data_IF_095340646114
#
_entry.id   IF_095340646114
#
_cell.length_a   1.000
_cell.length_b   1.000
_cell.length_c   1.000
_cell.angle_alpha   90.00
_cell.angle_beta   90.00
_cell.angle_gamma   90.00
#
_symmetry.space_group_name_H-M   'P 1'
#
loop_
_entity.id
_entity.type
_entity.pdbx_description
1 polymer ?
#
# COMPACT_ATOMS: atom_id res chain seq x y z
N UNK A 1 19.11 30.70 -7.10
CA UNK A 1 19.63 29.91 -7.90
C UNK A 1 18.56 28.89 -8.40
N UNK A 2 18.51 28.54 -9.64
CA UNK A 2 17.62 27.33 -10.46
C UNK A 2 18.31 26.28 -9.81
N UNK A 3 17.29 25.35 -9.07
CA UNK A 3 17.70 24.20 -8.97
C UNK A 3 17.43 23.39 -9.87
N UNK A 4 18.39 22.80 -11.00
CA UNK A 4 17.49 22.09 -11.91
C UNK A 4 17.81 20.27 -11.37
N UNK A 5 16.41 20.15 -11.21
CA UNK A 5 16.02 18.57 -10.67
C UNK A 5 16.62 17.66 -12.13
N UNK A 6 17.43 16.44 -11.86
CA UNK A 6 17.81 16.26 -12.43
C UNK A 6 17.04 14.98 -13.24
N UNK A 7 16.22 14.15 -11.98
CA UNK A 7 15.85 12.98 -11.99
C UNK A 7 14.14 13.47 -11.38
N UNK A 8 12.95 12.79 -11.73
CA UNK A 8 11.54 12.76 -11.30
C UNK A 8 11.33 11.40 -11.16
N UNK A 9 10.50 10.62 -10.33
CA UNK A 9 10.45 9.63 -10.03
C UNK A 9 8.84 9.81 -9.81
N UNK A 10 7.83 8.71 -10.95
CA UNK A 10 6.64 9.13 -10.50
C UNK A 10 5.93 7.70 -10.24
N UNK A 11 5.08 7.77 -9.19
CA UNK A 11 4.51 6.13 -8.23
C UNK A 11 3.34 6.87 -8.64
N UNK A 12 2.98 6.05 -9.63
CA UNK A 12 1.05 5.45 -9.80
C UNK A 12 0.41 4.78 -8.28
N UNK A 13 -0.42 5.25 -7.83
CA UNK A 13 -1.39 4.68 -6.67
C UNK A 13 -2.18 5.49 -6.35
N UNK A 14 -3.43 4.93 -5.28
CA UNK A 14 -4.51 5.02 -5.08
C UNK A 14 -4.03 5.21 -3.53
N UNK A 15 -4.99 6.54 -3.14
CA UNK A 15 -5.19 6.52 -1.62
C UNK A 15 -6.99 5.40 -1.63
N UNK A 16 -7.27 4.90 -0.83
CA UNK A 16 -7.92 3.66 -0.61
C UNK A 16 -8.65 4.18 0.84
N UNK A 17 -9.39 4.54 1.09
CA UNK A 17 -10.64 4.63 2.16
C UNK A 17 -11.67 3.70 2.34
N UNK A 18 -11.60 2.48 2.75
CA UNK A 18 -12.88 1.57 2.66
C UNK A 18 -13.71 1.79 2.92
N UNK A 19 -13.92 2.52 4.33
CA UNK A 19 -15.08 3.20 4.89
C UNK A 19 -14.44 4.67 5.31
N UNK A 20 -15.46 5.37 4.93
CA UNK A 20 -15.20 7.11 5.36
C UNK A 20 -16.45 7.58 5.34
N UNK A 21 -16.55 8.11 3.60
CA UNK A 21 -17.56 9.06 3.25
C UNK A 21 -18.56 8.28 2.51
N UNK A 22 -18.07 7.19 2.37
CA UNK A 22 -19.47 6.13 1.69
C UNK A 22 -19.76 5.21 2.35
N UNK A 23 -21.20 4.54 2.68
CA UNK A 23 -21.21 2.86 3.32
C UNK A 23 -19.95 2.34 2.17
N UNK A 24 -19.59 0.90 3.51
CA UNK A 24 -18.58 -0.50 2.71
C UNK A 24 -18.94 -0.88 1.57
N UNK A 25 -20.22 -0.74 1.13
CA UNK A 25 -21.25 -1.52 0.23
C UNK A 25 -20.51 -0.55 -1.72
N UNK A 26 -20.79 0.63 -0.82
CA UNK A 26 -20.59 1.76 -1.69
C UNK A 26 -19.35 2.07 -2.62
N UNK A 27 -18.28 1.71 -1.13
CA UNK A 27 -16.87 1.80 -1.35
C UNK A 27 -16.87 0.59 -2.39
N UNK A 28 -16.95 -0.87 -2.15
CA UNK A 28 -16.72 -1.82 -3.05
C UNK A 28 -17.58 -1.86 -3.81
N UNK A 29 -18.41 -1.40 -4.71
CA UNK A 29 -18.90 -1.29 -6.07
C UNK A 29 -17.74 -0.45 -6.53
N UNK A 30 -17.29 1.05 -6.21
CA UNK A 30 -16.12 1.90 -6.90
C UNK A 30 -14.72 1.20 -7.16
N UNK A 31 -14.37 0.31 -6.24
CA UNK A 31 -13.17 -0.49 -6.20
C UNK A 31 -13.28 -1.23 -7.20
N UNK A 32 -14.49 -2.42 -7.35
CA UNK A 32 -14.59 -2.89 -8.67
C UNK A 32 -14.26 -2.61 -9.82
N UNK A 33 -14.90 -1.13 -10.04
CA UNK A 33 -15.13 -0.48 -11.06
C UNK A 33 -13.37 -0.16 -11.16
N UNK A 34 -12.86 0.10 -10.14
CA UNK A 34 -11.33 0.83 -10.73
C UNK A 34 -10.68 -1.04 -10.84
N UNK A 35 -10.77 -1.49 -9.69
CA UNK A 35 -9.41 -2.78 -10.62
C UNK A 35 -10.09 -3.69 -11.69
N UNK A 36 -11.39 -4.00 -12.29
CA UNK A 36 -12.05 -4.06 -13.19
C UNK A 36 -10.76 -3.19 -14.75
N UNK A 37 -10.95 -1.90 -14.52
CA UNK A 37 -10.17 -0.67 -15.13
C UNK A 37 -8.34 -0.80 -15.60
N UNK A 38 -8.22 -1.08 -14.08
CA UNK A 38 -6.98 -1.08 -13.52
C UNK A 38 -6.21 -2.65 -13.89
N UNK A 39 -6.60 -3.78 -13.97
CA UNK A 39 -6.40 -4.63 -14.59
C UNK A 39 -6.36 -4.67 -16.15
N UNK A 40 -6.74 -4.52 -16.47
CA UNK A 40 -7.18 -4.68 -18.16
C UNK A 40 -6.19 -3.18 -18.74
N UNK A 41 -6.00 -1.91 -17.99
CA UNK A 41 -5.01 -1.15 -17.91
C UNK A 41 -4.00 -1.85 -18.21
N UNK A 42 -3.27 -2.23 -17.00
CA UNK A 42 -1.72 -3.01 -16.72
C UNK A 42 -2.02 -4.57 -18.10
N UNK A 43 -2.67 -5.08 -18.34
CA UNK A 43 -2.27 -5.70 -19.32
C UNK A 43 -2.40 -5.28 -20.89
N UNK A 44 -3.00 -4.26 -21.13
CA UNK A 44 -2.81 -3.62 -22.74
C UNK A 44 -1.87 -2.98 -22.46
N UNK A 45 -1.16 -2.17 -22.21
CA UNK A 45 -0.79 -0.83 -22.51
C UNK A 45 0.69 -1.36 -21.29
N UNK A 46 1.76 -1.60 -21.68
CA UNK A 46 3.10 -2.12 -21.49
C UNK A 46 4.19 -0.65 -20.95
N UNK A 47 3.54 0.48 -21.39
CA UNK A 47 4.04 1.83 -21.19
C UNK A 47 3.83 2.28 -19.74
N UNK A 48 2.37 1.69 -19.36
CA UNK A 48 2.08 2.19 -17.84
C UNK A 48 2.55 1.03 -17.16
N UNK A 49 3.82 1.08 -16.18
CA UNK A 49 4.42 0.59 -15.83
C UNK A 49 4.12 -0.40 -15.04
N UNK A 50 3.87 0.29 -14.00
CA UNK A 50 3.30 -0.25 -13.01
C UNK A 50 2.46 0.48 -11.82
N UNK A 51 1.76 0.28 -10.71
CA UNK A 51 0.60 0.32 -9.84
C UNK A 51 0.78 0.20 -8.52
N UNK A 52 0.27 1.02 -7.25
CA UNK A 52 0.74 -0.16 -6.30
C UNK A 52 -0.82 0.78 -5.26
N UNK A 53 -1.38 -0.34 -4.86
CA UNK A 53 -2.65 -0.48 -3.96
C UNK A 53 -2.04 -0.12 -2.97
N UNK A 54 -1.93 1.51 -2.44
CA UNK A 54 -2.26 2.15 -1.21
C UNK A 54 -1.67 1.44 -0.24
N UNK A 55 -0.43 0.49 -0.44
CA UNK A 55 0.06 -0.39 0.65
C UNK A 55 -0.42 -1.61 1.19
N UNK A 56 -1.50 -1.36 0.90
CA UNK A 56 -2.63 -2.72 2.03
C UNK A 56 -3.14 -3.44 0.86
N UNK A 57 -3.71 -4.88 1.71
CA UNK A 57 -4.22 -5.92 0.62
C UNK A 57 -5.05 -6.51 0.45
N UNK A 58 -6.16 -5.86 1.92
CA UNK A 58 -7.66 -6.19 1.97
C UNK A 58 -8.51 -5.75 0.54
N UNK A 59 -8.27 -4.57 -0.29
CA UNK A 59 -8.68 -4.20 -1.19
C UNK A 59 -9.12 -5.34 -2.39
N UNK A 60 -7.84 -6.60 -2.33
CA UNK A 60 -7.91 -7.38 -2.84
C UNK A 60 -9.14 -8.56 -2.95
N UNK A 61 -8.91 -9.03 -1.50
CA UNK A 61 -10.35 -9.68 -0.44
C UNK A 61 -11.52 -9.18 -1.16
N UNK A 62 -11.94 -7.58 -0.66
CA UNK A 62 -12.85 -7.22 -1.34
C UNK A 62 -13.23 -7.53 -2.93
N UNK A 63 -12.13 -7.34 -3.58
CA UNK A 63 -12.75 -7.28 -5.11
C UNK A 63 -12.75 -8.83 -5.48
N UNK A 64 -11.95 -9.63 -5.12
CA UNK A 64 -12.21 -11.19 -5.41
C UNK A 64 -13.35 -11.89 -4.58
N UNK A 65 -14.08 -11.58 -3.77
CA UNK A 65 -15.22 -11.79 -3.07
C UNK A 65 -16.72 -11.61 -4.38
N UNK A 66 -16.55 -10.41 -4.95
CA UNK A 66 -17.27 -10.39 -6.36
C UNK A 66 -16.78 -10.87 -7.66
N UNK A 67 -15.13 -11.11 -7.71
CA UNK A 67 -14.94 -11.55 -9.31
C UNK A 67 -13.32 -12.15 -8.63
N UNK A 68 -14.08 -13.81 -8.50
CA UNK A 68 -13.36 -14.59 -7.94
C UNK A 68 -12.33 -15.19 -9.01
N UNK A 69 -12.84 -14.80 -10.47
CA UNK A 69 -12.31 -15.49 -11.69
C UNK A 69 -11.02 -14.39 -12.03
N UNK A 70 -10.84 -13.62 -11.29
CA UNK A 70 -9.86 -12.38 -11.54
C UNK A 70 -8.51 -12.72 -10.68
N UNK A 71 -8.44 -13.60 -10.14
CA UNK A 71 -7.57 -13.85 -9.56
C UNK A 71 -5.85 -14.22 -9.75
N UNK A 72 -6.09 -15.24 -10.99
CA UNK A 72 -4.86 -15.78 -11.77
C UNK A 72 -4.22 -14.39 -12.48
N UNK A 73 -5.23 -13.34 -12.85
CA UNK A 73 -4.26 -12.01 -13.57
C UNK A 73 -4.04 -10.82 -12.43
N UNK A 74 -4.70 -10.87 -11.31
CA UNK A 74 -3.87 -10.05 -10.10
C UNK A 74 -2.60 -10.92 -10.03
N UNK A 75 -2.59 -12.11 -9.61
CA UNK A 75 -1.09 -13.34 -9.10
C UNK A 75 -0.37 -12.66 -10.35
N UNK A 76 -0.61 -13.27 -11.93
CA UNK A 76 0.38 -12.70 -12.50
C UNK A 76 0.69 -11.09 -12.43
N UNK A 77 0.22 -10.07 -12.43
CA UNK A 77 0.60 -8.63 -12.34
C UNK A 77 1.43 -8.13 -11.56
N UNK A 78 0.88 -9.18 -10.46
CA UNK A 78 2.22 -9.16 -8.93
C UNK A 78 3.30 -9.55 -8.67
N UNK A 79 3.73 -11.10 -9.27
CA UNK A 79 4.76 -11.50 -9.79
C UNK A 79 5.70 -10.62 -11.18
N UNK A 80 4.70 -10.30 -11.97
CA UNK A 80 5.76 -9.60 -13.17
C UNK A 80 5.65 -7.97 -12.12
N UNK A 81 5.88 -7.79 -10.96
CA UNK A 81 6.48 -6.38 -10.60
C UNK A 81 5.62 -5.27 -11.15
N UNK A 82 3.93 -5.88 -12.27
CA UNK A 82 3.51 -4.65 -12.49
C UNK A 82 2.10 -3.88 -11.62
N UNK A 83 1.88 -4.68 -10.49
CA UNK A 83 1.04 -4.65 -9.02
C UNK A 83 1.89 -4.60 -8.14
N UNK A 84 1.98 -3.65 -7.35
CA UNK A 84 2.66 -3.42 -6.10
C UNK A 84 1.36 -3.46 -4.87
N UNK A 85 1.48 -4.74 -3.89
CA UNK A 85 0.54 -4.84 -2.70
C UNK A 85 1.55 -4.81 -1.27
N UNK A 86 0.21 -4.48 -0.27
CA UNK A 86 0.74 -4.66 1.02
C UNK A 86 1.84 -3.92 1.20
N UNK A 87 2.68 -3.69 2.53
CA UNK A 87 2.59 -5.15 3.23
C UNK A 87 1.14 -5.11 4.01
N UNK A 88 0.45 -3.92 4.59
CA UNK A 88 -0.06 -4.37 5.54
C UNK A 88 -1.28 -4.91 5.13
N UNK A 89 -2.27 -5.12 5.80
CA UNK A 89 -3.61 -5.96 5.49
C UNK A 89 -4.79 -4.72 5.51
N UNK A 90 -4.54 -3.80 6.43
CA UNK A 90 -5.08 -2.44 6.26
C UNK A 90 -4.65 -1.05 6.67
N UNK A 91 -4.96 0.00 5.73
CA UNK A 91 -3.95 1.17 6.60
C UNK A 91 -4.12 1.51 8.02
N UNK A 92 -3.31 1.43 8.73
CA UNK A 92 -3.70 1.90 10.01
C UNK A 92 -3.29 3.06 10.19
N UNK A 93 -3.95 3.74 11.51
CA UNK A 93 -3.14 4.82 12.34
C UNK A 93 -2.87 4.61 13.68
N UNK A 94 -1.21 4.45 13.30
CA UNK A 94 -1.00 3.96 13.95
C UNK A 94 -1.00 4.20 15.67
N UNK A 95 -0.83 5.51 16.13
CA UNK A 95 -1.42 6.35 17.54
C UNK A 95 -2.30 5.50 17.90
N UNK A 96 -3.72 5.28 17.31
CA UNK A 96 -4.92 5.03 17.57
C UNK A 96 -4.94 3.71 18.04
N UNK A 97 -4.07 2.47 17.50
CA UNK A 97 -4.20 1.03 17.69
C UNK A 97 -3.23 0.55 18.77
N UNK A 98 -3.67 -0.90 19.04
CA UNK A 98 -2.52 -1.22 19.83
C UNK A 98 -1.58 -2.17 19.51
N UNK A 99 -0.29 -2.03 19.88
CA UNK A 99 0.88 -2.28 19.19
C UNK A 99 0.81 -3.69 18.64
N UNK A 100 0.10 -4.86 19.37
CA UNK A 100 -0.04 -6.13 18.89
C UNK A 100 -1.24 -5.88 17.62
N UNK A 101 -1.94 -5.30 17.59
CA UNK A 101 -3.00 -4.84 16.30
C UNK A 101 -1.64 -4.69 14.97
N UNK A 102 -1.03 -3.58 15.11
CA UNK A 102 0.24 -3.23 14.24
C UNK A 102 0.70 -4.46 13.61
N UNK A 103 1.34 -5.53 14.72
CA UNK A 103 2.16 -6.64 14.15
C UNK A 103 1.01 -7.70 13.88
N UNK A 104 0.02 -7.86 14.07
CA UNK A 104 -0.82 -8.27 13.29
C UNK A 104 -1.98 -7.95 12.15
N UNK A 105 -1.55 -6.65 11.43
CA UNK A 105 -2.26 -5.95 10.52
C UNK A 105 -0.88 -6.34 9.65
N UNK A 106 0.37 -6.09 10.01
CA UNK A 106 1.58 -6.86 8.70
C UNK A 106 1.44 -8.55 9.19
N UNK A 107 1.43 -9.13 9.95
CA UNK A 107 1.49 -10.40 9.39
C UNK A 107 -0.17 -10.71 8.49
N UNK A 108 -0.80 -10.62 8.47
CA UNK A 108 -1.91 -10.58 7.83
C UNK A 108 -2.12 -10.35 6.35
N UNK A 109 -1.47 -8.64 6.25
CA UNK A 109 -1.38 -8.09 4.97
C UNK A 109 -0.27 -8.77 4.01
N UNK A 110 1.29 -9.47 5.08
CA UNK A 110 1.87 -10.02 4.61
C UNK A 110 1.41 -11.48 3.89
N UNK A 111 0.90 -12.03 4.91
CA UNK A 111 0.78 -13.44 4.39
C UNK A 111 -0.96 -13.78 3.01
N UNK A 112 -1.35 -12.53 3.30
CA UNK A 112 -2.53 -12.61 1.86
C UNK A 112 -1.47 -11.82 0.91
N UNK A 113 -0.62 -11.32 0.73
CA UNK A 113 0.21 -10.70 -0.38
C UNK A 113 0.72 -11.44 -1.05
N UNK A 114 1.85 -12.21 0.17
CA UNK A 114 2.76 -13.54 -0.56
C UNK A 114 2.20 -14.56 -1.35
N UNK A 115 0.96 -14.59 -0.70
CA UNK A 115 -0.09 -15.63 -1.42
C UNK A 115 -0.14 -14.99 -3.15
N UNK A 116 -0.32 -13.95 -3.60
CA UNK A 116 -0.18 -13.48 -4.91
C UNK A 116 1.21 -13.57 -5.58
N UNK A 117 2.43 -13.79 -4.70
CA UNK A 117 3.57 -13.93 -5.37
C UNK A 117 4.84 -12.82 -4.82
N UNK A 118 4.07 -11.79 -4.39
CA UNK A 118 5.31 -10.51 -3.67
C UNK A 118 4.66 -9.84 -3.04
N UNK A 119 5.05 -9.13 -1.85
CA UNK A 119 4.88 -8.32 -0.72
C UNK A 119 5.69 -6.95 -1.15
N UNK A 120 5.04 -6.10 -1.29
CA UNK A 120 6.07 -4.77 -1.16
C UNK A 120 7.00 -4.51 0.11
N UNK A 121 7.85 -4.11 -0.16
CA UNK A 121 8.94 -4.07 1.05
C UNK A 121 9.19 -2.70 1.14
N UNK A 122 8.19 -1.84 1.27
CA UNK A 122 8.32 -0.43 1.90
C UNK A 122 7.19 -0.20 2.99
N UNK A 123 7.71 0.23 4.24
CA UNK A 123 6.69 1.01 4.87
C UNK A 123 6.16 1.88 4.67
N UNK A 124 5.06 1.88 4.00
CA UNK A 124 4.07 2.84 3.46
C UNK A 124 3.21 3.31 4.45
N UNK A 125 3.17 4.36 4.92
CA UNK A 125 2.09 5.20 6.14
C UNK A 125 1.81 6.54 5.82
N UNK A 126 0.96 6.72 4.63
CA UNK A 126 0.50 8.33 4.62
C UNK A 126 -0.44 8.47 5.30
N UNK A 127 -1.33 7.89 6.07
CA UNK A 127 -2.48 8.35 6.51
C UNK A 127 -2.22 8.37 8.15
N UNK A 128 -1.38 7.49 8.69
CA UNK A 128 -0.87 7.81 9.94
C UNK A 128 -1.24 8.98 10.39
N UNK A 129 -1.91 9.40 11.82
CA UNK A 129 -1.26 11.15 12.08
C UNK A 129 -0.59 10.87 12.99
N UNK A 130 0.05 9.98 13.34
CA UNK A 130 1.91 10.35 14.28
C UNK A 130 2.50 8.97 13.54
N UNK A 131 3.74 9.11 13.84
CA UNK A 131 4.48 7.95 13.60
C UNK A 131 4.94 7.28 15.14
N UNK A 132 4.68 6.08 15.79
CA UNK A 132 5.34 5.33 16.92
C UNK A 132 7.23 5.13 16.94
N UNK A 133 8.02 5.79 17.43
CA UNK A 133 8.70 4.94 17.84
C UNK A 133 9.54 3.86 17.96
N UNK A 134 8.29 3.00 17.66
CA UNK A 134 8.64 1.49 17.89
C UNK A 134 8.60 1.01 16.35
N UNK A 135 8.11 1.81 15.70
CA UNK A 135 7.70 1.45 14.02
C UNK A 135 8.61 0.95 13.63
N UNK A 136 9.76 1.20 13.25
CA UNK A 136 11.50 0.83 12.39
C UNK A 136 11.77 -0.44 12.87
N UNK A 137 11.31 -0.97 14.32
CA UNK A 137 12.08 -2.38 14.77
C UNK A 137 10.59 -3.31 14.48
N UNK A 138 9.70 -2.71 14.47
CA UNK A 138 8.42 -3.69 13.92
C UNK A 138 8.49 -4.19 12.37
N UNK A 139 8.79 -3.07 11.68
CA UNK A 139 8.98 -3.35 10.39
C UNK A 139 10.25 -3.94 9.98
N UNK A 140 11.93 -3.69 10.83
CA UNK A 140 12.59 -4.72 10.57
C UNK A 140 12.33 -6.30 10.91
N UNK A 141 11.44 -6.67 11.55
CA UNK A 141 10.99 -7.97 12.05
C UNK A 141 10.41 -8.62 10.69
N UNK A 142 9.69 -7.54 9.82
CA UNK A 142 9.27 -8.32 8.52
C UNK A 142 10.52 -7.81 7.51
N UNK A 143 11.53 -7.58 7.61
CA UNK A 143 12.67 -7.44 6.58
C UNK A 143 12.04 -6.27 5.64
N UNK A 144 11.48 -5.40 6.38
CA UNK A 144 11.10 -3.75 5.95
C UNK A 144 12.23 -2.79 6.49
N UNK A 145 13.36 -2.49 5.10
CA UNK A 145 13.93 -1.76 5.90
C UNK A 145 14.00 0.37 5.35
N UNK A 146 12.97 0.21 4.69
CA UNK A 146 12.41 1.34 3.94
C UNK A 146 11.14 1.41 4.44
N UNK A 147 11.48 3.17 4.56
CA UNK A 147 10.17 3.73 5.29
C UNK A 147 9.82 4.66 4.51
N UNK A 148 8.06 4.83 3.69
CA UNK A 148 7.83 6.18 3.43
C UNK A 148 6.29 6.59 4.09
N UNK A 149 6.44 7.86 4.62
CA UNK A 149 5.37 8.34 5.20
C UNK A 149 5.68 10.45 4.50
N UNK A 150 4.51 11.09 4.71
CA UNK A 150 4.50 12.45 4.68
C UNK A 150 3.46 13.09 5.80
N UNK A 151 3.42 12.15 7.22
CA UNK A 151 2.67 13.37 7.84
C UNK A 151 3.24 12.29 9.39
N UNK A 152 2.98 13.00 10.14
CA UNK A 152 3.24 12.26 11.77
C UNK A 152 4.26 12.68 12.23
N UNK A 153 5.62 13.59 11.77
CA UNK A 153 6.98 14.06 12.13
C UNK A 153 6.76 15.24 12.12
N UNK A 154 7.57 15.86 12.88
CA UNK A 154 7.23 17.26 12.83
C UNK A 154 8.83 18.02 11.40
N UNK A 155 8.89 19.09 10.95
CA UNK A 155 9.70 19.16 10.43
C UNK A 155 10.85 19.40 11.03
N UNK A 156 10.62 20.39 12.64
CA UNK A 156 11.54 20.36 13.63
C UNK A 156 12.29 19.45 14.43
N UNK A 157 11.85 18.37 13.78
CA UNK A 157 12.16 16.91 14.71
C UNK A 157 13.48 16.10 13.41
N UNK A 158 12.94 16.25 12.11
CA UNK A 158 13.81 15.90 11.38
C UNK A 158 13.48 16.46 9.72
N UNK A 159 14.61 15.99 9.06
CA UNK A 159 14.64 16.57 7.75
C UNK A 159 13.78 15.62 6.88
N UNK A 160 13.70 15.73 5.56
CA UNK A 160 12.68 14.93 4.53
C UNK A 160 13.36 13.88 4.58
N UNK A 161 14.57 13.17 4.66
CA UNK A 161 15.03 12.03 4.59
C UNK A 161 16.61 11.78 6.05
N UNK A 162 15.94 10.52 6.46
CA UNK A 162 16.80 10.07 7.80
C UNK A 162 17.33 8.96 8.04
N UNK A 163 17.65 8.46 8.94
CA UNK A 163 17.86 7.29 9.65
C UNK A 163 17.00 7.13 10.69
N UNK A 164 16.27 6.16 11.18
CA UNK A 164 15.53 5.82 12.07
C UNK A 164 15.57 4.92 13.04
#
# INVERSE_FOLDING_TARGET
MSQSFKEVHVVSNTHWDREFRFSFQRSRMMLVKMMNYLLDLLESDPSFSSYTLDAHSIMIEDYLEIHPENRQRIEKLVKDRRLFIGPWYTLPDIPNISQESVVRNLLYGRRLSDSFGHTMKVGYTPCSWGQTGQLPQIYAGFGIDTIFFYRGISPHESTSEFVW
#
